data_IF_481632671134
#
_entry.id   IF_481632671134
#
_cell.length_a   1.000
_cell.length_b   1.000
_cell.length_c   1.000
_cell.angle_alpha   90.00
_cell.angle_beta   90.00
_cell.angle_gamma   90.00
#
_symmetry.space_group_name_H-M   'P 1'
#
loop_
_entity.id
_entity.type
_entity.pdbx_description
1 polymer ?
#
# COMPACT_ATOMS: atom_id res chain seq x y z
N UNK A 1 -3.30 -16.84 -3.22
CA UNK A 1 -4.11 -16.36 -3.10
C UNK A 1 -3.68 -14.65 -2.88
N UNK A 2 -4.26 -13.68 -3.45
CA UNK A 2 -3.59 -12.53 -3.55
C UNK A 2 -3.98 -11.69 -2.16
N UNK A 3 -2.51 -11.04 -2.04
CA UNK A 3 -2.61 -10.12 -0.29
C UNK A 3 -2.24 -8.87 -1.23
N UNK A 4 -2.75 -7.99 -0.46
CA UNK A 4 -2.32 -6.32 -0.64
C UNK A 4 -1.59 -5.74 0.55
N UNK A 5 -0.05 -5.26 0.55
CA UNK A 5 0.74 -4.33 1.15
C UNK A 5 0.42 -3.03 0.79
N UNK A 6 0.41 -2.55 1.69
CA UNK A 6 -0.17 -0.79 2.25
C UNK A 6 1.12 -0.37 3.21
N UNK A 7 1.79 0.48 2.27
CA UNK A 7 2.73 1.07 3.07
C UNK A 7 2.69 2.43 3.27
N UNK A 8 3.35 3.56 4.22
CA UNK A 8 2.70 4.58 4.00
C UNK A 8 4.35 5.34 3.91
N UNK A 9 4.26 6.35 3.78
CA UNK A 9 5.69 7.32 3.25
C UNK A 9 5.56 8.79 4.08
N UNK A 10 6.70 9.47 4.00
CA UNK A 10 7.17 10.79 4.08
C UNK A 10 6.47 11.71 3.23
N UNK A 11 7.08 11.17 2.04
CA UNK A 11 7.39 12.13 0.89
C UNK A 11 6.83 10.80 -0.69
N UNK A 12 6.68 11.47 -1.90
CA UNK A 12 6.61 10.98 -3.09
C UNK A 12 7.47 10.21 -3.48
N UNK A 13 9.40 10.87 -3.31
CA UNK A 13 10.17 10.50 -3.50
C UNK A 13 10.69 9.12 -3.07
N UNK A 14 10.14 8.74 -1.70
CA UNK A 14 10.69 7.41 -0.98
C UNK A 14 9.58 6.33 -1.42
N UNK A 15 8.68 6.82 -1.70
CA UNK A 15 7.25 6.00 -2.43
C UNK A 15 7.98 5.53 -4.15
N UNK A 16 8.32 6.43 -4.66
CA UNK A 16 8.80 6.05 -6.58
C UNK A 16 10.06 5.14 -6.26
N UNK A 17 11.04 5.24 -5.14
CA UNK A 17 11.76 4.43 -4.97
C UNK A 17 11.53 3.04 -4.48
N UNK A 18 10.36 2.95 -3.60
CA UNK A 18 10.05 1.45 -3.44
C UNK A 18 9.53 1.00 -4.81
N UNK A 19 8.77 1.75 -5.12
CA UNK A 19 8.18 1.16 -6.44
C UNK A 19 9.06 0.43 -7.58
N UNK A 20 9.99 1.48 -7.80
CA UNK A 20 10.95 0.54 -8.56
C UNK A 20 11.65 -0.14 -8.49
N UNK A 21 11.70 -0.62 -6.99
CA UNK A 21 12.51 -1.86 -6.47
C UNK A 21 10.78 -3.15 -6.64
N UNK A 22 10.35 -2.71 -6.23
CA UNK A 22 8.98 -3.40 -6.26
C UNK A 22 8.65 -3.91 -7.80
N UNK A 23 8.83 -3.09 -8.62
CA UNK A 23 8.57 -3.73 -10.32
C UNK A 23 10.13 -4.18 -10.50
N UNK A 24 11.30 -4.26 -9.91
CA UNK A 24 12.00 -5.25 -10.35
C UNK A 24 11.83 -6.92 -9.59
N UNK A 25 10.59 -7.33 -8.96
CA UNK A 25 9.87 -8.68 -8.84
C UNK A 25 8.85 -9.13 -9.74
N UNK A 26 9.04 -8.25 -11.02
CA UNK A 26 8.32 -8.39 -11.90
C UNK A 26 6.47 -8.64 -11.51
N UNK A 27 6.71 -7.65 -10.77
CA UNK A 27 4.80 -7.12 -10.50
C UNK A 27 4.73 -6.04 -11.47
N UNK A 28 3.40 -6.38 -12.20
CA UNK A 28 2.63 -5.43 -12.93
C UNK A 28 2.41 -4.44 -12.30
N UNK A 29 2.42 -3.60 -13.19
CA UNK A 29 2.18 -1.34 -12.50
C UNK A 29 0.98 -1.15 -12.16
N UNK A 30 -0.07 -2.24 -12.41
CA UNK A 30 -1.04 -1.95 -12.27
C UNK A 30 -1.60 -2.44 -11.09
N UNK A 31 -0.80 -3.05 -10.23
CA UNK A 31 -1.00 -3.94 -9.20
C UNK A 31 -0.05 -2.77 -8.28
N UNK A 32 0.30 -2.11 -8.02
CA UNK A 32 1.35 -1.33 -7.77
C UNK A 32 0.52 0.37 -7.76
N UNK A 33 -0.07 0.79 -6.51
CA UNK A 33 -0.86 1.89 -7.13
C UNK A 33 -0.26 2.92 -5.80
N UNK A 34 0.17 4.25 -6.47
CA UNK A 34 0.30 5.13 -5.49
C UNK A 34 -0.18 6.58 -5.10
N UNK A 35 -0.66 6.99 -3.91
CA UNK A 35 -1.81 7.94 -4.14
C UNK A 35 -1.30 8.85 -3.11
N UNK A 36 -1.27 10.29 -2.80
CA UNK A 36 -1.01 11.44 -2.43
C UNK A 36 -1.61 11.58 -1.07
N UNK A 37 -1.92 12.13 0.41
CA UNK A 37 -2.46 12.38 1.37
C UNK A 37 -4.02 12.73 1.27
N UNK A 38 -4.27 12.90 0.11
CA UNK A 38 -5.68 13.74 -0.53
C UNK A 38 -6.46 12.88 -1.18
N UNK A 39 -5.81 11.59 -1.12
CA UNK A 39 -6.45 10.56 -2.26
C UNK A 39 -6.03 10.59 -4.15
N UNK A 40 -5.28 11.39 -4.51
CA UNK A 40 -5.17 11.53 -5.63
C UNK A 40 -4.28 10.36 -6.04
N UNK A 41 -4.89 9.88 -6.92
CA UNK A 41 -4.01 8.76 -7.43
C UNK A 41 -3.00 9.68 -8.77
N UNK A 42 -1.63 9.01 -8.08
CA UNK A 42 -0.33 10.09 -8.35
C UNK A 42 -0.02 9.15 -9.53
N UNK A 43 0.04 7.77 -9.55
CA UNK A 43 0.62 6.50 -10.25
C UNK A 43 -0.07 5.09 -9.83
N UNK A 44 0.01 4.28 -11.18
CA UNK A 44 -0.51 3.16 -11.15
C UNK A 44 -1.57 2.62 -11.42
N UNK A 45 -2.55 1.85 -11.29
CA UNK A 45 -4.17 1.19 -11.08
C UNK A 45 -4.99 1.68 -12.41
N UNK A 46 -6.26 1.18 -12.53
CA UNK A 46 -7.09 1.89 -13.28
C UNK A 46 -7.59 3.16 -12.89
N UNK A 47 -8.07 4.13 -13.42
CA UNK A 47 -8.76 5.28 -12.84
C UNK A 47 -10.20 4.16 -12.00
N UNK A 48 -10.03 4.54 -10.47
CA UNK A 48 -10.90 4.27 -9.82
C UNK A 48 -11.21 5.17 -8.80
N UNK A 49 -12.60 5.72 -8.75
CA UNK A 49 -12.56 7.12 -8.00
C UNK A 49 -11.88 6.67 -6.46
N UNK A 50 -11.41 7.72 -5.98
CA UNK A 50 -10.26 8.28 -5.26
C UNK A 50 -11.03 7.58 -3.66
N UNK A 51 -12.17 8.09 -4.15
CA UNK A 51 -13.41 8.17 -2.68
C UNK A 51 -13.59 6.47 -2.53
N UNK A 52 -13.96 5.23 -3.18
CA UNK A 52 -13.37 4.19 -2.82
C UNK A 52 -12.55 3.37 -2.44
N UNK A 53 -11.38 4.22 -2.71
CA UNK A 53 -9.75 3.70 -2.25
C UNK A 53 -9.84 4.10 -0.96
N UNK A 54 -9.86 4.67 -0.13
CA UNK A 54 -10.04 5.53 1.43
C UNK A 54 -10.96 4.87 1.80
N UNK A 55 -12.18 4.28 1.52
CA UNK A 55 -13.20 3.35 2.39
C UNK A 55 -12.50 2.09 2.45
N UNK A 56 -11.96 1.54 1.18
CA UNK A 56 -11.29 -0.05 1.46
C UNK A 56 -10.02 -0.14 1.89
N UNK A 57 -9.52 1.05 2.07
CA UNK A 57 -8.15 0.95 3.31
C UNK A 57 -8.54 1.19 4.05
N UNK A 58 -9.38 2.32 4.83
CA UNK A 58 -9.86 2.33 6.05
C UNK A 58 -10.19 1.14 6.38
N UNK A 59 -11.47 -0.09 5.42
CA UNK A 59 -11.94 -1.32 6.18
C UNK A 59 -10.35 -1.97 5.89
N UNK A 60 -9.64 -1.74 5.49
CA UNK A 60 -8.59 -3.53 5.44
C UNK A 60 -7.55 -2.75 6.58
N UNK A 61 -7.65 -1.45 7.01
CA UNK A 61 -7.01 -0.83 8.23
C UNK A 61 -7.89 -1.20 9.43
N UNK A 62 -8.57 -1.08 9.86
CA UNK A 62 -9.67 -1.20 10.89
C UNK A 62 -9.95 -2.85 11.14
N UNK A 63 -10.14 -3.61 9.67
CA UNK A 63 -10.52 -4.92 10.44
C UNK A 63 -9.22 -6.27 10.69
N UNK A 64 -7.90 -5.57 10.66
CA UNK A 64 -6.73 -6.33 10.95
C UNK A 64 -7.07 -6.52 12.43
N UNK A 65 -6.75 -8.00 12.17
CA UNK A 65 -6.73 -8.49 13.86
C UNK A 65 -5.02 -8.30 14.35
N UNK A 66 -4.29 -7.60 14.49
CA UNK A 66 -3.52 -6.95 15.28
C UNK A 66 -3.08 -5.70 15.40
N UNK A 67 -3.62 -4.67 16.40
CA UNK A 67 -2.74 -3.55 16.89
C UNK A 67 -2.15 -2.31 16.27
N UNK A 68 -1.88 -2.71 14.93
CA UNK A 68 -1.60 -1.90 13.98
C UNK A 68 -2.47 -1.11 12.78
N UNK A 69 -3.54 -0.59 13.50
CA UNK A 69 -4.45 0.27 12.70
C UNK A 69 -3.22 1.80 12.57
N UNK A 70 -3.06 1.76 11.02
CA UNK A 70 -2.39 2.93 10.59
C UNK A 70 -3.61 3.77 11.10
N UNK A 71 -2.81 4.78 12.14
CA UNK A 71 -3.48 5.71 12.36
C UNK A 71 -3.87 6.85 11.26
N UNK A 72 -4.90 7.43 11.69
CA UNK A 72 -5.38 8.74 11.03
C UNK A 72 -4.25 9.71 10.78
N UNK A 73 -3.49 9.92 12.00
CA UNK A 73 -2.64 11.06 12.06
C UNK A 73 -1.24 10.53 11.10
N UNK A 74 -0.88 9.13 11.16
CA UNK A 74 0.31 8.48 10.50
C UNK A 74 0.17 8.50 8.98
N UNK A 75 -1.51 8.87 8.17
CA UNK A 75 -1.62 9.15 7.30
C UNK A 75 -1.58 10.54 6.94
N UNK A 76 -1.84 11.15 7.61
CA UNK A 76 -1.92 13.21 7.97
C UNK A 76 -0.62 13.61 7.78
N UNK A 77 0.48 12.85 8.54
CA UNK A 77 1.77 12.86 8.69
C UNK A 77 2.36 12.58 7.55
N UNK A 78 2.19 11.49 7.05
CA UNK A 78 2.61 10.56 5.82
C UNK A 78 2.21 11.14 4.53
N UNK A 79 2.69 11.70 3.47
CA UNK A 79 2.15 12.40 2.51
C UNK A 79 2.10 11.51 1.79
N UNK A 80 2.33 10.47 1.54
CA UNK A 80 2.05 9.50 0.45
C UNK A 80 1.93 8.13 0.69
N UNK A 81 0.53 7.48 0.50
CA UNK A 81 -0.07 6.21 0.54
C UNK A 81 0.67 4.96 -0.89
N UNK A 82 1.12 3.90 -0.18
CA UNK A 82 1.77 2.99 -1.39
C UNK A 82 0.59 1.37 -1.44
N UNK A 83 0.14 1.01 -2.04
CA UNK A 83 -0.78 0.12 -2.04
C UNK A 83 -0.27 -1.20 -3.25
N UNK A 84 0.05 -1.99 -2.75
CA UNK A 84 0.69 -3.37 -3.96
C UNK A 84 -0.30 -4.47 -3.57
N UNK A 85 -0.69 -5.14 -4.47
CA UNK A 85 -1.15 -6.21 -4.67
C UNK A 85 -0.62 -7.39 -5.36
N UNK A 86 -0.31 -8.65 -4.49
CA UNK A 86 1.20 -9.44 -4.90
C UNK A 86 0.60 -10.69 -4.21
N UNK A 87 1.31 -11.68 -5.02
CA UNK A 87 0.85 -13.20 -4.03
C UNK A 87 1.97 -13.35 -3.29
N UNK A 88 0.96 -14.00 -2.24
CA UNK A 88 2.05 -14.63 -0.54
C UNK A 88 3.27 -15.00 -0.78
N UNK A 89 3.83 -15.02 -2.08
CA UNK A 89 5.30 -15.66 -2.64
C UNK A 89 6.44 -14.70 -1.99
N UNK A 90 6.06 -13.42 -2.50
CA UNK A 90 6.74 -11.77 -2.56
C UNK A 90 6.65 -10.81 -1.60
N UNK A 91 5.36 -11.26 -1.20
CA UNK A 91 4.93 -10.57 -0.14
C UNK A 91 6.41 -9.53 1.30
N UNK A 92 6.53 -11.10 1.56
CA UNK A 92 8.05 -11.03 2.65
C UNK A 92 8.95 -9.71 1.83
N UNK A 93 8.91 -10.02 0.69
CA UNK A 93 10.32 -9.43 -0.07
C UNK A 93 9.64 -7.75 -0.38
N UNK A 94 8.35 -7.52 -0.71
CA UNK A 94 7.89 -6.28 -0.98
C UNK A 94 7.56 -5.62 0.62
N UNK A 95 7.46 -6.55 1.87
CA UNK A 95 7.67 -5.70 2.80
C UNK A 95 8.93 -5.37 3.53
N UNK A 96 10.10 -5.42 2.80
CA UNK A 96 11.40 -5.24 3.18
C UNK A 96 11.95 -4.56 2.45
N UNK A 97 11.24 -4.14 1.02
CA UNK A 97 11.29 -2.81 -0.17
C UNK A 97 10.51 -1.97 0.85
N UNK A 98 9.59 -1.91 1.16
CA UNK A 98 8.75 -0.85 1.68
C UNK A 98 9.71 -0.21 3.18
N UNK A 99 10.08 -1.08 4.01
CA UNK A 99 10.69 -0.78 5.14
C UNK A 99 12.17 0.13 5.17
N UNK A 100 13.02 -0.76 3.51
CA UNK A 100 14.22 -0.06 3.78
C UNK A 100 13.95 1.20 2.84
N UNK A 101 12.63 1.64 2.00
CA UNK A 101 12.48 2.87 1.60
C UNK A 101 11.98 3.79 2.45
N UNK A 102 11.79 3.29 4.06
CA UNK A 102 11.34 4.37 4.49
C UNK A 102 9.82 4.69 5.34
N UNK A 103 9.48 3.31 4.57
CA UNK A 103 8.00 3.46 5.48
C UNK A 103 7.54 3.86 6.48
N UNK A 104 6.66 4.66 6.97
CA UNK A 104 6.37 4.73 8.50
C UNK A 104 5.64 3.99 9.33
N UNK A 105 4.72 3.05 8.15
CA UNK A 105 4.22 2.16 8.68
C UNK A 105 3.68 0.84 7.79
N UNK A 106 3.35 0.07 7.67
CA UNK A 106 3.42 -1.35 6.85
C UNK A 106 1.98 -1.92 7.23
N UNK A 107 0.95 -2.08 5.96
CA UNK A 107 -0.08 -3.23 6.88
C UNK A 107 -0.09 -4.04 5.61
N UNK A 108 -0.61 -5.74 6.31
CA UNK A 108 -0.81 -6.76 5.25
C UNK A 108 -1.87 -7.22 5.16
N UNK A 109 -2.75 -6.95 4.57
CA UNK A 109 -3.87 -7.69 4.31
C UNK A 109 -3.69 -8.70 3.26
N UNK A 110 -4.87 -9.79 3.73
CA UNK A 110 -4.76 -11.02 2.68
C UNK A 110 -6.14 -11.29 2.43
N UNK A 111 -6.79 -11.12 1.52
CA UNK A 111 -7.77 -11.36 0.89
C UNK A 111 -8.94 -12.45 0.86
N UNK A 112 -9.37 -12.91 1.64
CA UNK A 112 -10.60 -14.27 2.22
C UNK A 112 -11.48 -14.39 1.21
N UNK A 113 -11.28 -14.69 0.54
CA UNK A 113 -12.06 -15.16 -0.43
C UNK A 113 -13.37 -15.90 0.07
N UNK A 114 -14.23 -15.65 0.61
CA UNK A 114 -15.51 -16.21 0.87
C UNK A 114 -15.88 -17.29 -0.02
N UNK A 115 -16.22 -18.64 0.40
CA UNK A 115 -16.34 -19.58 -0.31
C UNK A 115 -18.08 -19.44 0.18
#
# INVERSE_FOLDING_TARGET
MDSTVIGVFEDLVQAEQARSEIMALQIPTIDIEIYDRTGVQLMGGSEASTIDYWEKLYETLVFGPSNQALDQDDVRQGGTVMSVRANDSVMNEITDILHRNGTVNINKHRMIRDS
#
